data_IF_595755063115
#
_entry.id   IF_595755063115
#
_cell.length_a   1.000
_cell.length_b   1.000
_cell.length_c   1.000
_cell.angle_alpha   90.00
_cell.angle_beta   90.00
_cell.angle_gamma   90.00
#
_symmetry.space_group_name_H-M   'P 1'
#
loop_
_entity.id
_entity.type
_entity.pdbx_description
1 polymer ?
#
# COMPACT_ATOMS: atom_id res chain seq x y z
N UNK A 1 18.65 24.02 -32.82
CA UNK A 1 19.67 23.55 -32.49
C UNK A 1 19.62 23.52 -30.73
N UNK A 2 19.14 25.11 -30.28
CA UNK A 2 18.53 25.36 -28.69
C UNK A 2 17.42 24.30 -28.15
N UNK A 3 16.97 24.03 -29.23
CA UNK A 3 15.19 23.43 -29.33
C UNK A 3 15.44 21.75 -29.20
N UNK A 4 16.56 21.44 -29.73
CA UNK A 4 16.81 19.67 -29.55
C UNK A 4 17.48 19.50 -28.08
N UNK A 5 18.33 20.37 -28.01
CA UNK A 5 18.80 20.51 -26.30
C UNK A 5 17.66 20.43 -25.35
N UNK A 6 16.82 21.18 -25.58
CA UNK A 6 15.78 21.46 -24.89
C UNK A 6 15.11 20.11 -24.50
N UNK A 7 14.56 19.76 -25.95
CA UNK A 7 13.94 18.21 -25.90
C UNK A 7 14.37 17.05 -25.54
N UNK A 8 15.47 16.90 -25.53
CA UNK A 8 16.57 16.03 -24.79
C UNK A 8 16.45 16.31 -23.24
N UNK A 9 16.99 17.23 -22.81
CA UNK A 9 16.42 17.57 -21.04
C UNK A 9 15.32 17.07 -20.91
N UNK A 10 13.88 17.73 -21.53
CA UNK A 10 12.67 17.28 -21.07
C UNK A 10 12.40 15.89 -21.26
N UNK A 11 12.92 15.20 -21.90
CA UNK A 11 12.77 13.47 -22.45
C UNK A 11 13.68 12.85 -21.26
N UNK A 12 14.85 13.55 -21.20
CA UNK A 12 15.47 12.85 -19.77
C UNK A 12 14.97 13.27 -18.17
N UNK A 13 14.45 14.35 -18.23
CA UNK A 13 13.56 14.26 -16.94
C UNK A 13 12.10 13.64 -16.65
N UNK A 14 11.57 13.49 -18.11
CA UNK A 14 10.41 12.62 -18.00
C UNK A 14 11.01 11.18 -17.32
N UNK A 15 12.38 10.63 -18.36
CA UNK A 15 12.34 9.43 -17.86
C UNK A 15 12.64 9.18 -16.65
N UNK A 16 13.29 9.80 -15.60
CA UNK A 16 14.04 10.21 -14.45
C UNK A 16 12.54 10.20 -13.65
N UNK A 17 11.63 11.03 -13.70
CA UNK A 17 10.87 10.96 -13.14
C UNK A 17 10.05 9.61 -13.19
N UNK A 18 9.45 8.86 -14.47
CA UNK A 18 9.29 7.63 -14.57
C UNK A 18 9.76 6.40 -13.76
N UNK A 19 11.23 6.82 -13.64
CA UNK A 19 11.75 5.95 -12.61
C UNK A 19 11.48 6.05 -11.50
N UNK A 20 11.64 6.64 -10.63
CA UNK A 20 10.76 7.03 -9.41
C UNK A 20 9.54 7.10 -9.16
N UNK A 21 8.53 6.99 -10.35
CA UNK A 21 7.60 6.91 -9.86
C UNK A 21 6.75 5.01 -10.16
N UNK A 22 8.05 4.85 -10.48
CA UNK A 22 8.16 3.29 -10.34
C UNK A 22 8.51 1.97 -9.31
N UNK A 23 9.32 3.05 -8.72
CA UNK A 23 9.50 2.84 -7.34
C UNK A 23 9.15 2.98 -6.66
N UNK A 24 8.70 4.22 -6.74
CA UNK A 24 7.27 4.46 -5.57
C UNK A 24 6.04 3.04 -5.82
N UNK A 25 5.66 2.95 -6.88
CA UNK A 25 4.24 2.05 -7.08
C UNK A 25 5.10 0.83 -6.66
N UNK A 26 6.48 0.41 -6.96
CA UNK A 26 6.84 -1.17 -6.54
C UNK A 26 6.69 -0.92 -4.27
N UNK A 27 7.26 0.06 -4.30
CA UNK A 27 7.62 0.17 -2.44
C UNK A 27 6.08 0.27 -1.93
N UNK A 28 4.71 0.29 -2.75
CA UNK A 28 3.16 0.71 -2.58
C UNK A 28 3.12 -0.45 -2.47
N UNK A 29 3.52 -1.37 -3.42
CA UNK A 29 3.14 -3.07 -3.33
C UNK A 29 3.28 -3.83 -2.37
N UNK A 30 4.62 -3.47 -1.98
CA UNK A 30 5.16 -4.36 -1.04
C UNK A 30 4.41 -3.86 0.42
N UNK A 31 4.31 -2.68 0.72
CA UNK A 31 3.60 -2.14 1.99
C UNK A 31 2.29 -3.12 1.60
N UNK A 32 1.73 -2.82 0.79
CA UNK A 32 0.26 -3.39 0.39
C UNK A 32 0.00 -5.07 0.86
N UNK A 33 1.13 -6.07 0.88
CA UNK A 33 1.61 -7.31 0.51
C UNK A 33 1.88 -7.37 2.43
N UNK A 34 2.56 -6.14 2.71
CA UNK A 34 2.57 -6.42 4.50
C UNK A 34 1.81 -6.18 5.36
N UNK A 35 0.78 -5.46 4.66
CA UNK A 35 -0.59 -4.92 5.42
C UNK A 35 -1.57 -6.04 5.46
N UNK A 36 -1.63 -6.53 4.22
CA UNK A 36 -2.45 -7.79 4.00
C UNK A 36 -2.17 -8.94 5.05
N UNK A 37 -0.84 -9.45 4.71
CA UNK A 37 -0.59 -10.47 5.63
C UNK A 37 -0.73 -10.39 7.46
N UNK A 38 -0.05 -8.69 7.19
CA UNK A 38 -0.78 -8.64 8.94
C UNK A 38 -1.82 -8.63 9.23
N UNK A 39 -3.11 -8.12 8.67
CA UNK A 39 -4.47 -7.82 8.63
C UNK A 39 -4.76 -9.80 8.77
N UNK A 40 -4.55 -10.91 7.77
CA UNK A 40 -4.89 -11.83 7.74
C UNK A 40 -4.17 -12.48 9.49
N UNK A 41 -2.88 -12.19 10.04
CA UNK A 41 -2.81 -12.60 11.18
C UNK A 41 -3.32 -12.69 11.99
N UNK A 42 -4.02 -11.19 12.74
CA UNK A 42 -4.45 -10.61 13.51
C UNK A 42 -5.73 -11.15 13.19
N UNK A 43 -6.42 -11.59 12.08
CA UNK A 43 -8.02 -11.61 12.57
C UNK A 43 -8.03 -13.62 13.06
N UNK A 44 -6.85 -13.89 12.40
CA UNK A 44 -6.48 -15.51 12.51
C UNK A 44 -6.65 -15.43 13.96
N UNK A 45 -5.68 -14.64 14.63
CA UNK A 45 -5.73 -14.67 16.02
C UNK A 45 -6.49 -14.38 16.68
N UNK A 46 -7.36 -13.13 16.57
CA UNK A 46 -8.25 -13.30 17.23
C UNK A 46 -9.66 -14.42 16.68
N UNK A 47 -10.14 -15.45 15.81
CA UNK A 47 -10.55 -16.18 15.85
C UNK A 47 -10.34 -17.22 16.75
N UNK A 48 -8.89 -17.22 16.57
CA UNK A 48 -8.39 -18.44 18.08
C UNK A 48 -8.65 -17.70 19.25
N UNK A 49 -8.35 -16.96 19.54
CA UNK A 49 -9.00 -15.96 21.41
C UNK A 49 -10.44 -16.15 21.22
N UNK A 50 -11.30 -16.08 20.22
CA UNK A 50 -12.82 -15.90 20.38
C UNK A 50 -13.35 -17.88 20.76
N UNK A 51 -12.65 -18.43 19.69
CA UNK A 51 -12.94 -19.73 20.34
C UNK A 51 -12.25 -20.77 21.33
N UNK A 52 -11.30 -19.89 21.74
CA UNK A 52 -10.70 -20.09 22.97
C UNK A 52 -11.45 -20.14 24.64
N UNK A 53 -11.45 -18.26 24.40
CA UNK A 53 -12.58 -18.25 25.39
C UNK A 53 -13.74 -18.54 25.32
N UNK A 54 -14.78 -19.64 24.30
CA UNK A 54 -15.92 -19.99 24.50
C UNK A 54 -15.71 -21.61 24.95
N UNK A 55 -14.55 -22.26 24.74
CA UNK A 55 -13.96 -23.23 24.99
C UNK A 55 -13.73 -23.72 26.76
N UNK A 56 -12.60 -22.48 27.05
CA UNK A 56 -12.50 -22.55 28.28
C UNK A 56 -12.71 -21.66 29.44
N UNK A 57 -13.92 -20.48 28.94
CA UNK A 57 -14.29 -19.48 29.90
C UNK A 57 -13.03 -18.14 30.21
N UNK A 58 -11.96 -18.94 29.73
CA UNK A 58 -10.68 -18.01 30.15
C UNK A 58 -11.29 -16.42 29.24
N UNK A 59 -11.12 -15.12 30.06
CA UNK A 59 -11.44 -14.12 29.11
C UNK A 59 -10.37 -13.75 28.48
N UNK A 60 -10.32 -13.07 27.29
CA UNK A 60 -9.20 -13.01 26.31
C UNK A 60 -10.01 -11.37 25.46
N UNK A 61 -10.99 -11.01 26.16
CA UNK A 61 -11.84 -9.91 25.59
C UNK A 61 -11.26 -8.39 25.56
N UNK A 62 -10.05 -8.33 26.13
CA UNK A 62 -9.43 -7.23 25.99
C UNK A 62 -7.97 -7.20 25.26
N UNK A 63 -7.66 -8.74 24.60
CA UNK A 63 -6.68 -8.69 23.51
C UNK A 63 -7.84 -8.84 22.33
N UNK A 64 -8.83 -9.44 22.62
CA UNK A 64 -9.80 -9.54 21.13
C UNK A 64 -10.09 -8.06 20.71
N UNK A 65 -10.64 -7.34 21.48
CA UNK A 65 -10.56 -6.07 21.24
C UNK A 65 -9.35 -4.97 20.65
N UNK A 66 -8.60 -5.15 21.12
CA UNK A 66 -7.21 -4.58 20.36
C UNK A 66 -6.89 -5.04 19.42
N UNK A 67 -7.16 -6.67 19.05
CA UNK A 67 -6.72 -7.08 17.61
C UNK A 67 -7.87 -6.84 16.66
N UNK A 68 -9.09 -6.06 17.12
CA UNK A 68 -9.88 -5.67 16.03
C UNK A 68 -9.64 -4.42 15.95
N UNK A 69 -9.29 -4.00 17.33
CA UNK A 69 -8.87 -1.97 16.66
C UNK A 69 -7.75 -1.85 15.79
N UNK A 70 -6.41 -2.78 15.86
CA UNK A 70 -5.44 -2.89 15.20
C UNK A 70 -6.08 -3.41 13.86
N UNK A 71 -6.77 -4.55 13.39
CA UNK A 71 -7.26 -4.62 11.82
C UNK A 71 -8.01 -3.84 11.29
N UNK A 72 -9.06 -2.63 11.95
CA UNK A 72 -9.04 -1.54 11.64
C UNK A 72 -8.54 -0.45 11.13
N UNK A 73 -7.72 -0.68 12.06
CA UNK A 73 -6.45 0.85 11.42
C UNK A 73 -5.76 0.23 10.17
N UNK A 74 -5.45 -1.16 9.83
CA UNK A 74 -5.00 -1.54 8.96
C UNK A 74 -5.52 -1.57 8.08
N UNK A 75 -6.96 -1.81 8.21
CA UNK A 75 -7.64 -1.80 7.26
C UNK A 75 -7.92 0.02 6.68
N UNK A 76 -7.71 1.14 7.15
CA UNK A 76 -7.60 2.29 6.71
C UNK A 76 -6.09 2.31 6.16
N UNK A 77 -4.93 2.02 6.92
CA UNK A 77 -3.90 2.01 6.00
C UNK A 77 -4.05 1.38 4.87
N UNK A 78 -4.66 0.33 4.42
CA UNK A 78 -5.10 -0.19 2.79
C UNK A 78 -5.47 0.37 2.11
N UNK A 79 -6.64 1.32 2.57
CA UNK A 79 -7.47 2.02 1.72
C UNK A 79 -6.27 3.60 1.25
N UNK A 80 -5.40 3.68 2.03
CA UNK A 80 -4.68 4.82 1.67
C UNK A 80 -3.67 4.36 1.15
N UNK A 81 -3.29 3.40 1.22
CA UNK A 81 -2.07 2.90 0.05
C UNK A 81 -2.54 2.90 -1.30
N UNK A 82 -3.74 2.21 -1.63
CA UNK A 82 -4.61 1.93 -2.66
C UNK A 82 -4.70 3.55 -3.28
N UNK A 83 -5.38 4.72 -2.70
CA UNK A 83 -5.65 5.87 -3.10
C UNK A 83 -4.44 6.03 -3.66
N UNK A 84 -2.97 6.40 -3.08
CA UNK A 84 -1.74 6.76 -3.40
C UNK A 84 -1.55 6.10 -4.54
N UNK A 85 -1.39 4.05 -4.82
CA UNK A 85 -0.98 3.92 -5.75
C UNK A 85 -2.01 4.02 -6.95
N UNK A 86 -3.51 4.61 -7.20
CA UNK A 86 -4.00 5.07 -8.21
C UNK A 86 -3.52 6.29 -8.56
N UNK A 87 -3.37 6.99 -7.63
CA UNK A 87 -2.93 8.67 -8.27
C UNK A 87 -1.30 8.02 -8.86
N UNK A 88 -0.43 7.71 -8.25
CA UNK A 88 0.80 7.47 -8.78
C UNK A 88 0.73 6.64 -9.98
N UNK A 89 -0.14 5.83 -10.34
CA UNK A 89 -0.38 4.80 -11.35
C UNK A 89 -0.69 5.85 -12.61
N UNK A 90 -2.06 7.03 -12.03
CA UNK A 90 -2.58 7.13 -12.97
C UNK A 90 -1.10 8.67 -13.65
N UNK A 91 -0.42 9.15 -12.71
CA UNK A 91 0.69 10.34 -12.91
C UNK A 91 1.71 9.35 -13.96
N UNK A 92 2.04 7.82 -13.82
CA UNK A 92 2.86 7.42 -14.39
C UNK A 92 2.26 7.16 -15.70
N UNK A 93 0.96 7.11 -15.84
CA UNK A 93 0.81 6.71 -17.12
C UNK A 93 0.61 7.89 -17.80
N UNK A 94 0.33 9.33 -17.05
CA UNK A 94 0.32 10.45 -18.62
C UNK A 94 1.58 10.83 -18.60
N UNK A 95 2.74 10.59 -17.74
CA UNK A 95 4.16 10.75 -18.50
C UNK A 95 4.63 9.77 -19.48
N UNK A 96 4.35 8.67 -18.89
CA UNK A 96 4.28 7.82 -20.47
C UNK A 96 4.06 8.21 -21.67
N UNK A 97 2.86 8.62 -21.28
CA UNK A 97 2.08 8.97 -23.28
C UNK A 97 3.02 10.21 -23.41
N UNK A 98 2.91 10.96 -22.25
CA UNK A 98 4.08 11.91 -22.77
C UNK A 98 5.32 12.03 -23.45
N UNK A 99 6.12 11.08 -22.73
CA UNK A 99 7.12 10.59 -23.48
C UNK A 99 7.39 10.02 -24.85
N UNK A 100 6.14 9.52 -25.07
CA UNK A 100 6.06 9.00 -26.43
C UNK A 100 5.74 9.78 -27.68
#
# INVERSE_FOLDING_TARGET
MMANTSDNGSYQELTTELAVLDRQLRDLSEQWETVERTITEKTRRRRELVAEQEATNVDHAEEINRLQSDVYALRDRLDQLRDSHLDFSALYRILQQART
#
